data_IF_518000378561
#
_entry.id   IF_518000378561
#
_cell.length_a   1.000
_cell.length_b   1.000
_cell.length_c   1.000
_cell.angle_alpha   90.00
_cell.angle_beta   90.00
_cell.angle_gamma   90.00
#
_symmetry.space_group_name_H-M   'P 1'
#
loop_
_entity.id
_entity.type
_entity.pdbx_description
1 polymer ?
#
# COMPACT_ATOMS: atom_id res chain seq x y z
N UNK A 1 -12.50 -7.70 -23.47
CA UNK A 1 -11.59 -7.35 -21.91
C UNK A 1 -10.12 -7.38 -22.48
N UNK A 2 -9.90 -5.82 -22.36
CA UNK A 2 -8.49 -5.79 -22.83
C UNK A 2 -7.74 -6.18 -21.38
N UNK A 3 -6.30 -7.31 -21.92
CA UNK A 3 -5.52 -7.85 -20.86
C UNK A 3 -4.73 -6.64 -20.48
N UNK A 4 -4.50 -6.82 -18.93
CA UNK A 4 -3.89 -6.05 -18.19
C UNK A 4 -2.47 -6.66 -17.15
N UNK A 5 -1.96 -6.04 -16.97
CA UNK A 5 -0.85 -6.25 -15.46
C UNK A 5 -1.48 -5.17 -14.67
N UNK A 6 -1.19 -5.66 -12.92
CA UNK A 6 -1.81 -4.89 -11.75
C UNK A 6 -0.74 -4.68 -11.27
N UNK A 7 0.30 -3.84 -11.11
CA UNK A 7 1.42 -2.78 -10.35
C UNK A 7 0.91 -2.61 -9.09
N UNK A 8 0.85 -3.20 -8.00
CA UNK A 8 0.50 -2.57 -6.67
C UNK A 8 1.83 -2.11 -6.11
N UNK A 9 1.01 -0.55 -5.33
CA UNK A 9 2.01 0.19 -5.32
C UNK A 9 3.20 -0.09 -3.83
N UNK A 10 4.21 0.93 -3.80
CA UNK A 10 4.46 0.84 -2.04
C UNK A 10 4.29 2.12 -1.26
N UNK A 11 4.74 2.47 -0.52
CA UNK A 11 4.58 3.39 0.41
C UNK A 11 5.02 5.26 -0.22
N UNK A 12 4.29 5.81 -0.63
CA UNK A 12 4.34 6.83 -1.16
C UNK A 12 3.22 7.03 -1.60
N UNK A 13 2.80 6.41 -2.28
CA UNK A 13 1.07 6.47 -3.56
C UNK A 13 -0.12 7.06 -2.76
N UNK A 14 -0.32 6.73 -1.44
CA UNK A 14 -1.16 7.28 -0.59
C UNK A 14 -0.52 8.92 -0.01
N UNK A 15 -1.54 10.39 -0.41
CA UNK A 15 -0.59 11.16 0.19
C UNK A 15 -1.88 12.44 0.34
N UNK A 16 -1.45 13.12 0.47
CA UNK A 16 -2.82 14.38 0.67
C UNK A 16 -3.90 14.50 -0.20
N UNK A 17 -3.63 14.35 -1.46
CA UNK A 17 -4.42 13.76 -2.63
C UNK A 17 -5.56 12.98 -2.04
N UNK A 18 -5.24 11.70 -1.67
CA UNK A 18 -5.36 10.78 -1.56
C UNK A 18 -6.65 10.57 -0.27
N UNK A 19 -6.54 11.47 0.29
CA UNK A 19 -8.02 11.79 1.40
C UNK A 19 -8.85 11.46 0.88
N UNK A 20 -9.71 10.95 1.91
CA UNK A 20 -11.31 10.58 1.03
C UNK A 20 -11.53 9.51 0.10
N UNK A 21 -10.05 8.41 -0.19
CA UNK A 21 -10.62 7.45 -0.91
C UNK A 21 -11.27 6.67 -0.47
N UNK A 22 -11.32 6.19 1.00
CA UNK A 22 -12.19 5.14 1.38
C UNK A 22 -13.69 5.05 1.13
N UNK A 23 -14.61 4.37 0.61
CA UNK A 23 -15.88 4.48 0.56
C UNK A 23 -16.60 3.23 2.05
N UNK A 24 -16.80 4.25 3.26
CA UNK A 24 -16.87 3.95 4.81
C UNK A 24 -17.67 2.67 4.51
N UNK A 25 -18.91 2.69 3.80
CA UNK A 25 -19.62 1.62 3.59
C UNK A 25 -19.60 0.44 3.07
N UNK A 26 -18.01 0.31 2.37
CA UNK A 26 -18.00 -0.23 1.36
C UNK A 26 -17.59 -1.79 2.40
N UNK A 27 -17.98 -2.93 2.39
CA UNK A 27 -17.80 -4.43 2.54
C UNK A 27 -16.29 -5.07 3.15
N UNK A 28 -15.44 -4.41 2.36
CA UNK A 28 -13.79 -4.48 2.82
C UNK A 28 -13.46 -3.66 3.62
N UNK A 29 -13.75 -2.01 3.36
CA UNK A 29 -13.75 -1.06 4.40
C UNK A 29 -14.11 -1.49 5.83
N UNK A 30 -15.49 -2.40 5.94
CA UNK A 30 -15.81 -2.51 7.30
C UNK A 30 -15.10 -3.60 8.10
N UNK A 31 -14.67 -4.60 6.75
CA UNK A 31 -14.10 -5.49 7.32
C UNK A 31 -12.05 -5.37 7.73
N UNK A 32 -11.93 -4.27 7.21
CA UNK A 32 -10.45 -3.65 7.14
C UNK A 32 -10.84 -2.80 8.69
N UNK A 33 -11.55 -2.62 8.85
CA UNK A 33 -12.00 -1.75 10.35
C UNK A 33 -12.06 -2.51 11.85
N UNK A 34 -12.79 -3.63 11.05
CA UNK A 34 -13.26 -4.61 12.21
C UNK A 34 -11.64 -5.25 12.75
N UNK A 35 -10.76 -6.20 11.82
CA UNK A 35 -9.38 -6.60 11.68
C UNK A 35 -8.49 -5.30 12.32
N UNK A 36 -8.40 -4.18 11.98
CA UNK A 36 -7.67 -2.99 12.92
C UNK A 36 -8.14 -2.89 14.12
N UNK A 37 -9.32 -3.00 14.59
CA UNK A 37 -9.83 -2.90 15.87
C UNK A 37 -8.48 -4.24 17.02
N UNK A 38 -8.65 -5.49 16.15
CA UNK A 38 -7.91 -6.38 16.51
C UNK A 38 -6.39 -5.86 16.91
N UNK A 39 -5.36 -5.06 16.45
CA UNK A 39 -4.36 -4.50 16.96
C UNK A 39 -4.56 -3.52 18.04
N UNK A 40 -5.35 -2.89 18.24
CA UNK A 40 -5.98 -1.67 18.94
C UNK A 40 -5.51 -0.59 18.47
N UNK A 41 -5.71 -0.24 17.07
CA UNK A 41 -5.14 1.12 16.68
C UNK A 41 -6.33 1.61 15.95
N UNK A 42 -6.15 3.26 16.09
CA UNK A 42 -7.15 4.04 15.58
C UNK A 42 -7.68 4.07 14.04
N UNK A 43 -9.19 3.93 14.06
CA UNK A 43 -9.98 4.07 12.57
C UNK A 43 -9.22 4.16 11.36
N UNK A 44 -8.88 3.19 10.37
CA UNK A 44 -8.20 4.15 9.10
C UNK A 44 -9.33 4.91 7.91
N UNK A 45 -10.90 4.90 8.39
CA UNK A 45 -11.59 5.44 7.64
C UNK A 45 -11.81 6.57 8.67
N UNK A 46 -11.28 6.89 10.13
CA UNK A 46 -11.03 8.82 10.52
C UNK A 46 -9.62 9.10 10.02
N UNK A 47 -8.59 8.59 9.43
CA UNK A 47 -7.60 8.75 8.91
C UNK A 47 -7.91 9.35 7.80
N UNK A 48 -8.55 8.14 7.24
CA UNK A 48 -8.96 8.86 5.55
C UNK A 48 -9.71 9.96 5.34
N UNK A 49 -10.87 10.24 5.95
CA UNK A 49 -11.76 11.21 6.46
C UNK A 49 -11.18 12.45 6.99
N UNK A 50 -9.68 12.30 7.55
CA UNK A 50 -9.26 13.67 8.53
C UNK A 50 -9.52 14.85 7.14
N UNK A 51 -10.05 15.97 8.14
CA UNK A 51 -9.95 17.59 7.33
C UNK A 51 -8.73 17.79 6.68
N UNK A 52 -7.65 17.40 7.46
CA UNK A 52 -6.25 17.97 6.96
C UNK A 52 -5.49 17.02 7.32
N UNK A 53 -4.51 16.69 6.35
CA UNK A 53 -3.63 15.94 6.27
C UNK A 53 -2.57 16.60 7.34
N UNK A 54 -2.25 15.32 8.25
CA UNK A 54 -1.31 14.77 9.19
C UNK A 54 -0.06 14.24 8.88
N UNK A 55 1.18 15.12 8.73
CA UNK A 55 2.42 13.99 8.32
C UNK A 55 2.66 13.23 9.21
N UNK A 56 3.35 13.72 10.44
CA UNK A 56 3.35 12.78 11.43
C UNK A 56 2.62 11.98 12.33
N UNK A 57 0.76 12.13 11.78
CA UNK A 57 0.03 10.59 11.76
C UNK A 57 0.20 9.95 10.52
N UNK A 58 -0.35 10.44 9.13
CA UNK A 58 -0.57 9.89 8.27
C UNK A 58 0.63 9.02 7.91
N UNK A 59 1.73 9.65 7.89
CA UNK A 59 3.08 8.72 7.43
C UNK A 59 3.67 7.85 8.13
N UNK A 60 2.99 7.59 9.46
CA UNK A 60 3.68 6.22 10.42
C UNK A 60 3.09 5.45 9.51
N UNK A 61 4.25 4.29 9.40
CA UNK A 61 3.76 2.39 8.54
C UNK A 61 2.85 2.23 8.97
N UNK A 62 2.44 2.37 10.49
CA UNK A 62 1.36 1.37 10.68
C UNK A 62 -0.11 2.10 10.63
N UNK A 63 -0.33 2.99 9.64
CA UNK A 63 -0.95 4.24 9.60
C UNK A 63 -1.13 4.14 8.05
N UNK A 64 -0.22 4.41 6.97
CA UNK A 64 -0.21 4.59 5.85
C UNK A 64 0.16 3.85 5.13
N UNK A 65 0.19 2.29 5.59
CA UNK A 65 0.64 1.42 5.04
C UNK A 65 -0.78 0.61 4.51
N UNK A 66 -1.53 0.35 6.07
CA UNK A 66 -2.90 -0.22 5.61
C UNK A 66 -3.87 1.21 4.64
N UNK A 67 -3.69 2.41 4.72
CA UNK A 67 -4.47 2.97 3.67
C UNK A 67 -4.30 2.75 2.40
N UNK A 68 -2.79 2.72 2.02
CA UNK A 68 -2.15 2.09 0.51
C UNK A 68 -2.82 1.03 0.38
N UNK A 69 -2.62 -0.01 0.94
CA UNK A 69 -3.11 -1.51 0.92
C UNK A 69 -4.63 -1.20 0.60
N UNK A 70 -5.61 -1.13 1.42
CA UNK A 70 -6.79 -0.68 1.48
C UNK A 70 -7.33 -0.17 0.10
N UNK A 71 -7.26 1.17 -0.18
CA UNK A 71 -7.21 1.82 -1.38
C UNK A 71 -6.58 0.74 -2.79
N UNK A 72 -5.68 0.24 -2.63
CA UNK A 72 -4.99 -0.58 -3.85
C UNK A 72 -5.89 -1.66 -3.92
N UNK A 73 -6.27 -2.73 -2.78
CA UNK A 73 -7.49 -3.19 -3.25
C UNK A 73 -8.45 -3.36 -3.76
N UNK A 74 -9.48 -2.20 -3.53
CA UNK A 74 -10.44 -1.99 -4.20
C UNK A 74 -10.15 -1.20 -5.54
N UNK A 75 -9.15 -0.29 -5.90
CA UNK A 75 -8.63 -0.23 -7.18
C UNK A 75 -8.61 -1.22 -8.00
N UNK A 76 -7.98 -2.56 -7.40
CA UNK A 76 -7.57 -4.08 -8.10
C UNK A 76 -8.73 -4.49 -8.38
N UNK A 77 -9.74 -4.65 -7.60
CA UNK A 77 -11.08 -5.01 -7.73
C UNK A 77 -12.13 -4.43 -8.78
N UNK A 78 -12.16 -2.96 -9.30
CA UNK A 78 -12.37 -2.02 -10.08
C UNK A 78 -12.15 -2.60 -11.29
N UNK A 79 -10.62 -2.65 -11.55
CA UNK A 79 -9.37 -3.28 -12.70
C UNK A 79 -9.68 -4.26 -12.86
N UNK A 80 -9.96 -5.46 -11.91
CA UNK A 80 -10.24 -7.16 -12.38
C UNK A 80 -11.95 -6.64 -12.80
N UNK A 81 -12.79 -5.65 -12.68
CA UNK A 81 -13.85 -5.92 -13.38
C UNK A 81 -13.98 -5.43 -14.87
N UNK A 82 -13.17 -4.87 -15.71
CA UNK A 82 -13.30 -3.49 -16.79
C UNK A 82 -12.14 -4.43 -17.34
N UNK A 83 -10.58 -5.49 -16.78
CA UNK A 83 -10.13 -5.93 -17.49
C UNK A 83 -9.63 -7.47 -17.25
N UNK A 84 -8.76 -8.34 -18.33
CA UNK A 84 -8.36 -9.37 -18.01
C UNK A 84 -6.85 -9.43 -17.79
N UNK A 85 -6.76 -9.47 -16.09
CA UNK A 85 -5.75 -9.46 -15.32
C UNK A 85 -4.91 -10.66 -15.67
N UNK A 86 -3.52 -10.10 -16.39
CA UNK A 86 -3.28 -11.52 -16.65
C UNK A 86 -1.50 -11.50 -15.76
N UNK A 87 -1.36 -10.81 -15.21
CA UNK A 87 0.14 -10.75 -13.94
C UNK A 87 -0.35 -9.64 -13.22
N UNK A 88 0.15 -9.87 -11.55
CA UNK A 88 0.42 -9.23 -10.33
C UNK A 88 1.43 -8.85 -10.10
N UNK A 89 2.27 -7.53 -9.73
CA UNK A 89 3.41 -7.42 -9.10
C UNK A 89 2.95 -6.35 -8.08
N UNK A 90 4.08 -6.61 -7.54
CA UNK A 90 4.03 -5.42 -6.19
C UNK A 90 5.65 -4.86 -6.36
N UNK A 91 5.46 -3.61 -5.73
CA UNK A 91 6.72 -2.75 -5.52
C UNK A 91 6.74 -2.51 -3.64
N UNK A 92 7.77 -2.64 -3.14
CA UNK A 92 8.04 -2.60 -1.75
C UNK A 92 6.59 -3.62 -0.77
N UNK A 93 5.84 -2.29 -0.05
CA UNK A 93 5.18 -3.32 0.95
C UNK A 93 3.73 -3.36 -0.10
N UNK A 94 4.14 -3.04 -1.35
CA UNK A 94 3.00 -3.43 -2.87
C UNK A 94 2.85 -4.99 -3.22
N UNK A 95 4.05 -5.98 -2.94
CA UNK A 95 3.93 -7.37 -2.30
C UNK A 95 3.62 -7.91 -1.40
N UNK A 96 2.48 -7.07 -0.76
CA UNK A 96 2.18 -7.97 0.18
C UNK A 96 0.33 -7.66 -0.22
N UNK A 97 0.06 -6.81 -0.95
CA UNK A 97 -1.13 -6.01 -1.93
C UNK A 97 -1.25 -7.30 -2.99
N UNK A 98 -0.02 -7.67 -3.34
CA UNK A 98 0.13 -8.37 -4.95
C UNK A 98 -0.06 -9.73 -4.33
N UNK A 99 -0.34 -10.09 -3.65
CA UNK A 99 -0.70 -11.86 -3.03
C UNK A 99 -2.06 -11.61 -2.67
N UNK A 100 -2.48 -10.96 -1.85
CA UNK A 100 -4.17 -11.09 -1.64
C UNK A 100 -4.73 -10.88 -3.32
N UNK A 101 -4.75 -9.95 -3.89
CA UNK A 101 -5.31 -9.32 -5.29
C UNK A 101 -5.26 -10.94 -6.04
N UNK A 102 -3.60 -11.21 -6.12
CA UNK A 102 -3.36 -12.69 -6.77
C UNK A 102 -4.34 -14.02 -6.29
N UNK A 103 -4.92 -13.76 -5.13
CA UNK A 103 -5.72 -14.71 -4.25
C UNK A 103 -4.46 -15.48 -3.52
N UNK A 104 -3.32 -15.54 -3.41
CA UNK A 104 -2.55 -16.03 -2.65
C UNK A 104 -2.67 -16.48 -1.15
N UNK A 105 -3.24 -15.45 -0.72
CA UNK A 105 -3.66 -15.54 0.67
C UNK A 105 -4.82 -14.59 0.48
N UNK A 106 -5.73 -14.66 1.50
CA UNK A 106 -7.38 -14.33 1.61
C UNK A 106 -6.88 -12.71 2.05
N UNK A 107 -8.00 -12.00 1.73
CA UNK A 107 -8.22 -10.35 2.46
C UNK A 107 -7.62 -10.40 3.85
N UNK A 108 -8.35 -11.40 5.13
CA UNK A 108 -8.04 -10.67 6.51
C UNK A 108 -6.48 -11.51 6.73
N UNK A 109 -5.79 -12.43 6.30
CA UNK A 109 -4.92 -13.22 6.31
C UNK A 109 -3.70 -11.37 5.58
N UNK A 110 -3.88 -11.30 4.48
CA UNK A 110 -3.34 -10.07 3.79
C UNK A 110 -3.27 -8.86 4.96
N UNK A 111 -4.35 -8.70 5.44
CA UNK A 111 -4.56 -7.61 5.98
C UNK A 111 -3.77 -7.81 7.37
N UNK A 112 -3.71 -8.17 8.01
CA UNK A 112 -3.02 -8.91 9.43
C UNK A 112 -1.51 -9.04 8.59
N UNK A 113 -1.15 -9.64 7.72
CA UNK A 113 0.13 -9.69 7.25
C UNK A 113 0.73 -8.51 7.06
N UNK A 114 -0.28 -7.42 6.39
CA UNK A 114 0.56 -6.51 5.94
C UNK A 114 0.48 -4.80 7.50
N UNK A 115 -0.35 -6.13 8.01
CA UNK A 115 -0.46 -4.43 9.48
C UNK A 115 0.73 -5.00 10.23
N UNK A 116 0.76 -6.47 10.58
CA UNK A 116 2.14 -6.76 11.21
C UNK A 116 3.20 -6.28 10.83
N UNK A 117 3.85 -6.11 9.48
CA UNK A 117 4.60 -5.46 9.22
C UNK A 117 5.28 -4.47 9.42
N UNK A 118 3.42 -3.78 9.31
CA UNK A 118 3.94 -2.12 9.05
C UNK A 118 4.43 -1.73 10.34
N UNK A 119 3.88 -2.47 11.69
CA UNK A 119 4.18 -2.15 13.33
C UNK A 119 5.94 -2.53 13.34
N UNK A 120 6.33 -3.60 12.58
CA UNK A 120 7.26 -3.82 12.93
C UNK A 120 8.30 -3.01 12.69
N UNK A 121 7.59 -2.44 11.24
CA UNK A 121 8.41 -1.31 10.58
C UNK A 121 8.48 -0.10 11.46
N UNK A 122 7.70 0.24 12.14
CA UNK A 122 7.65 1.33 12.98
C UNK A 122 8.63 0.90 14.13
N UNK A 123 8.47 0.33 15.04
CA UNK A 123 9.06 -0.35 16.11
C UNK A 123 10.39 -0.44 15.70
N UNK A 124 11.14 -1.24 14.81
CA UNK A 124 12.17 -1.44 14.22
C UNK A 124 13.02 -0.55 13.13
N UNK A 125 13.91 0.87 14.25
CA UNK A 125 14.42 1.88 13.34
C UNK A 125 15.81 1.98 13.23
N UNK A 126 16.58 0.34 13.66
CA UNK A 126 17.92 0.06 13.34
C UNK A 126 18.33 0.30 12.31
N UNK A 127 17.90 0.32 11.12
CA UNK A 127 18.51 0.57 10.26
C UNK A 127 17.80 1.87 9.31
N UNK A 128 18.93 2.39 8.14
CA UNK A 128 18.35 3.22 7.24
C UNK A 128 18.72 2.59 5.32
N UNK A 129 17.98 3.66 4.71
CA UNK A 129 17.93 3.43 3.61
C UNK A 129 18.95 4.47 2.48
N UNK A 130 19.97 4.36 1.82
CA UNK A 130 20.42 5.51 0.75
C UNK A 130 20.39 4.84 -0.50
N UNK A 131 19.43 5.87 -1.10
CA UNK A 131 19.03 5.44 -2.88
C UNK A 131 19.96 6.81 -3.51
N UNK A 132 20.37 6.24 -4.19
CA UNK A 132 21.06 6.56 -5.84
C UNK A 132 20.86 6.10 -6.70
N UNK A 133 20.58 7.20 -7.68
CA UNK A 133 20.72 6.52 -9.14
C UNK A 133 21.48 6.22 -9.88
N UNK A 134 21.58 4.96 -10.53
CA UNK A 134 22.80 4.35 -11.44
C UNK A 134 22.81 4.90 -12.35
N UNK A 135 22.18 5.61 -12.71
CA UNK A 135 21.76 5.90 -14.22
C UNK A 135 22.05 7.29 -14.26
N UNK A 136 22.17 8.30 -15.58
CA UNK A 136 22.03 9.92 -15.82
C UNK A 136 20.97 9.99 -16.26
N UNK A 137 20.77 11.61 -16.66
CA UNK A 137 19.46 12.02 -16.38
C UNK A 137 18.87 11.29 -17.86
N UNK A 138 19.65 11.05 -18.63
CA UNK A 138 19.48 10.33 -19.87
C UNK A 138 18.95 8.66 -19.95
N UNK A 139 18.92 8.23 -18.40
CA UNK A 139 18.85 6.57 -18.54
C UNK A 139 20.43 5.95 -18.74
N UNK A 140 21.22 6.69 -19.21
CA UNK A 140 23.05 6.24 -19.52
C UNK A 140 23.42 5.52 -18.37
N UNK A 141 23.80 4.06 -18.26
CA UNK A 141 24.88 4.21 -17.16
C UNK A 141 25.80 4.52 -16.46
N UNK A 142 26.03 5.64 -15.80
CA UNK A 142 26.88 6.62 -14.56
C UNK A 142 28.29 5.71 -14.43
N UNK A 143 29.06 5.93 -15.50
CA UNK A 143 30.49 5.63 -15.06
C UNK A 143 31.22 5.44 -13.82
N UNK A 144 30.56 6.67 -13.15
CA UNK A 144 31.57 6.51 -11.30
C UNK A 144 30.51 5.61 -10.50
N UNK A 145 29.88 5.21 -10.86
CA UNK A 145 29.52 4.13 -10.45
C UNK A 145 28.93 2.97 -10.80
N UNK A 146 29.43 2.54 -11.63
CA UNK A 146 29.63 1.03 -11.75
C UNK A 146 31.46 1.29 -12.23
N UNK A 147 31.47 0.75 -10.95
CA UNK A 147 32.76 0.25 -10.44
C UNK A 147 33.27 -1.03 -10.13
#
# INVERSE_FOLDING_TARGET
MKRAVLLCPGRGSYTEKSLKSLPPEHPWVVRAEELRREFGLPSLVELDQAPKWNASVHLEPRNISPLIWLVSMLDAAQAMSEHQIVAVAGNSMGWYTALAVAGAIDFDDGFRLMQSMSILQQEHKDGGQVIYPQVQEDWSPDPALIA
#
